data_IF_500879189751
#
_entry.id   IF_500879189751
#
_cell.length_a   1.000
_cell.length_b   1.000
_cell.length_c   1.000
_cell.angle_alpha   90.00
_cell.angle_beta   90.00
_cell.angle_gamma   90.00
#
_symmetry.space_group_name_H-M   'P 1'
#
loop_
_entity.id
_entity.type
_entity.pdbx_description
1 polymer ?
#
# COMPACT_ATOMS: atom_id res chain seq x y z
N UNK A 1 55.72 -44.60 12.19
CA UNK A 1 55.21 -42.71 13.41
C UNK A 1 54.71 -42.26 12.43
N UNK A 2 53.42 -42.24 12.51
CA UNK A 2 52.73 -41.46 11.78
C UNK A 2 52.13 -39.89 12.26
N UNK A 3 52.45 -39.12 11.69
CA UNK A 3 51.84 -37.62 12.10
C UNK A 3 50.72 -37.10 12.37
N UNK A 4 50.28 -37.07 13.34
CA UNK A 4 48.74 -36.55 13.16
C UNK A 4 48.79 -35.04 12.87
N UNK A 5 47.95 -34.82 11.77
CA UNK A 5 48.05 -33.71 11.10
C UNK A 5 46.98 -32.89 11.70
N UNK A 6 47.22 -31.55 12.51
CA UNK A 6 46.19 -31.11 13.34
C UNK A 6 45.19 -30.61 12.34
N UNK A 7 44.08 -31.07 12.39
CA UNK A 7 42.46 -30.27 12.09
C UNK A 7 42.04 -29.38 12.13
N UNK A 8 42.48 -29.20 13.63
CA UNK A 8 41.89 -27.43 14.28
C UNK A 8 42.30 -26.24 13.66
N UNK A 9 43.26 -25.99 12.79
CA UNK A 9 43.32 -24.51 12.18
C UNK A 9 41.97 -24.29 10.70
N UNK A 10 41.78 -25.42 10.22
CA UNK A 10 40.98 -24.88 9.21
C UNK A 10 39.45 -24.98 9.46
N UNK A 11 39.14 -25.43 10.22
CA UNK A 11 37.87 -24.91 10.88
C UNK A 11 37.97 -23.39 11.70
N UNK A 12 38.46 -22.53 11.84
CA UNK A 12 39.01 -21.40 12.11
C UNK A 12 38.83 -20.56 11.30
N UNK A 13 39.19 -20.82 10.38
CA UNK A 13 39.01 -20.05 8.74
C UNK A 13 37.80 -19.31 8.39
N UNK A 14 37.12 -20.77 8.44
CA UNK A 14 35.94 -20.55 7.52
C UNK A 14 34.29 -20.06 8.05
N UNK A 15 34.94 -19.67 9.50
CA UNK A 15 33.94 -19.19 10.40
C UNK A 15 34.27 -17.24 10.67
N UNK A 16 35.13 -16.71 9.46
CA UNK A 16 35.35 -15.74 8.81
C UNK A 16 34.80 -14.82 8.17
N UNK A 17 34.11 -15.62 6.79
CA UNK A 17 33.53 -15.09 6.23
C UNK A 17 32.18 -14.95 6.02
N UNK A 18 31.20 -15.30 6.83
CA UNK A 18 30.02 -15.32 6.70
C UNK A 18 29.37 -13.81 7.62
N UNK A 19 29.61 -13.12 7.70
CA UNK A 19 29.42 -11.73 8.27
C UNK A 19 29.37 -10.67 7.47
N UNK A 20 28.79 -11.18 5.86
CA UNK A 20 28.01 -10.46 4.67
C UNK A 20 26.90 -9.24 5.71
N UNK A 21 27.55 -8.02 6.11
CA UNK A 21 26.47 -7.39 6.77
C UNK A 21 25.47 -6.96 5.33
N UNK A 22 24.42 -7.44 5.32
CA UNK A 22 23.16 -7.25 4.43
C UNK A 22 22.78 -5.64 5.20
N UNK A 23 23.66 -4.45 4.82
CA UNK A 23 23.28 -2.93 4.51
C UNK A 23 22.20 -2.86 3.92
N UNK A 24 20.81 -3.12 4.58
CA UNK A 24 19.76 -2.31 4.01
C UNK A 24 19.88 -1.23 3.46
N UNK A 25 19.90 -1.18 1.99
CA UNK A 25 19.80 0.68 1.16
C UNK A 25 18.63 0.78 1.64
N UNK A 26 18.43 1.31 2.36
CA UNK A 26 17.02 2.38 2.37
C UNK A 26 17.24 3.33 1.42
N UNK A 27 16.49 3.22 0.15
CA UNK A 27 16.59 4.09 -0.45
C UNK A 27 15.17 5.38 -0.16
N UNK A 28 15.90 6.25 -0.05
CA UNK A 28 15.07 8.20 0.29
C UNK A 28 14.29 7.87 -1.28
N UNK A 29 12.67 7.50 -0.91
CA UNK A 29 12.13 8.27 -2.20
C UNK A 29 11.57 9.75 -1.71
N UNK A 30 12.38 10.39 -0.99
CA UNK A 30 12.16 11.67 -1.06
C UNK A 30 12.41 12.77 -2.49
N UNK A 31 11.29 13.29 -2.92
CA UNK A 31 12.20 14.54 -4.40
C UNK A 31 12.10 15.40 -3.64
N UNK A 32 13.48 15.88 -4.26
CA UNK A 32 13.94 17.16 -3.50
C UNK A 32 13.40 18.21 -4.78
N UNK A 33 12.44 19.26 -4.84
CA UNK A 33 12.64 20.48 -5.41
C UNK A 33 12.96 21.46 -5.35
N UNK A 34 13.82 21.89 -6.70
CA UNK A 34 14.04 22.60 -6.66
C UNK A 34 13.63 24.24 -6.74
N UNK A 35 13.69 25.20 -5.61
CA UNK A 35 12.76 25.97 -4.95
C UNK A 35 13.20 27.58 -5.59
N UNK A 36 14.88 27.88 -6.25
CA UNK A 36 15.37 28.99 -6.52
C UNK A 36 14.55 29.27 -8.17
N UNK A 37 13.84 28.35 -8.61
CA UNK A 37 13.19 28.88 -9.92
C UNK A 37 11.93 29.42 -9.37
N UNK A 38 11.49 29.51 -8.18
CA UNK A 38 10.20 30.41 -7.14
C UNK A 38 10.81 31.88 -7.47
N UNK A 39 9.84 32.97 -7.51
CA UNK A 39 10.32 34.17 -7.35
C UNK A 39 10.35 34.09 -5.36
N UNK A 40 11.08 35.35 -4.97
CA UNK A 40 11.09 34.85 -3.21
C UNK A 40 9.65 35.25 -2.57
N UNK A 41 9.18 36.21 -3.12
CA UNK A 41 8.07 36.15 -2.47
C UNK A 41 6.93 34.88 -2.20
N UNK A 42 7.08 34.13 -3.02
CA UNK A 42 6.54 32.94 -3.72
C UNK A 42 6.93 31.56 -2.46
N UNK A 43 8.02 31.45 -2.16
CA UNK A 43 9.23 30.75 -1.69
C UNK A 43 8.29 30.41 -0.37
N UNK A 44 7.92 31.66 0.00
CA UNK A 44 7.79 32.05 1.32
C UNK A 44 5.85 31.49 1.79
N UNK A 45 5.52 31.26 0.61
CA UNK A 45 3.89 30.81 1.17
C UNK A 45 3.66 29.70 0.42
N UNK A 46 4.35 29.24 -0.29
CA UNK A 46 4.39 27.74 -1.17
C UNK A 46 5.51 26.67 -0.22
N UNK A 47 4.22 25.80 0.79
CA UNK A 47 4.88 24.64 0.93
C UNK A 47 4.86 23.46 0.19
N UNK A 48 6.39 23.01 -0.20
CA UNK A 48 6.21 22.32 -1.05
C UNK A 48 6.70 20.32 -0.44
N UNK A 49 7.12 20.84 0.61
CA UNK A 49 6.95 19.47 1.53
C UNK A 49 5.76 18.48 1.55
N UNK A 50 4.77 18.48 1.00
CA UNK A 50 3.47 17.87 0.88
C UNK A 50 4.25 16.82 -0.33
N UNK A 51 4.46 17.36 -1.29
CA UNK A 51 4.61 16.57 -2.85
C UNK A 51 6.29 16.16 -2.62
N UNK A 52 7.07 16.25 -1.55
CA UNK A 52 8.28 15.55 -1.56
C UNK A 52 8.01 14.07 -1.85
N UNK A 53 6.70 14.00 -1.30
CA UNK A 53 6.51 12.53 -0.52
C UNK A 53 6.22 12.03 -2.28
N UNK A 54 6.62 10.20 -2.33
CA UNK A 54 5.95 9.59 -3.36
C UNK A 54 4.54 9.63 -3.24
N UNK A 55 3.63 9.81 -4.09
CA UNK A 55 2.41 9.90 -4.36
C UNK A 55 1.34 10.11 -3.38
N UNK A 56 1.88 11.81 -2.98
CA UNK A 56 1.04 12.83 -2.79
C UNK A 56 -0.18 12.79 -2.95
N UNK A 57 -1.31 12.66 -2.57
CA UNK A 57 -2.80 13.40 -2.82
C UNK A 57 -3.49 14.04 -1.55
N UNK A 58 -3.67 15.17 -2.29
CA UNK A 58 -4.64 16.41 -1.95
C UNK A 58 -6.27 15.96 -1.28
N UNK A 59 -6.25 16.13 -0.36
CA UNK A 59 -8.02 16.10 -0.29
C UNK A 59 -8.74 16.86 -1.22
N UNK A 60 -9.64 15.90 -1.26
CA UNK A 60 -10.74 16.50 -2.77
C UNK A 60 -11.41 15.62 -2.86
N UNK A 61 -11.94 15.67 -4.15
CA UNK A 61 -12.83 14.80 -5.51
C UNK A 61 -12.02 14.37 -6.26
N UNK A 62 -12.19 13.36 -6.57
CA UNK A 62 -11.32 12.44 -7.68
C UNK A 62 -12.60 12.06 -8.37
N UNK A 63 -12.42 11.56 -9.85
CA UNK A 63 -13.29 10.98 -10.88
C UNK A 63 -12.39 9.78 -11.40
N UNK A 64 -12.36 8.56 -10.67
CA UNK A 64 -11.12 7.78 -11.18
C UNK A 64 -11.51 6.15 -11.47
N UNK A 65 -11.27 5.56 -12.86
CA UNK A 65 -11.16 4.49 -13.03
C UNK A 65 -10.97 3.39 -11.38
N UNK A 66 -12.09 2.32 -10.66
CA UNK A 66 -12.09 1.39 -10.02
C UNK A 66 -11.53 0.54 -10.40
N UNK A 67 -10.55 -0.36 -10.14
CA UNK A 67 -9.61 -1.25 -10.13
C UNK A 67 -10.17 -2.67 -8.92
N UNK A 68 -10.72 -3.62 -9.20
CA UNK A 68 -10.63 -4.78 -8.21
C UNK A 68 -9.93 -5.90 -8.27
N UNK A 69 -8.48 -6.05 -7.96
CA UNK A 69 -8.02 -7.78 -7.96
C UNK A 69 -7.19 -7.64 -9.40
N UNK A 70 -7.53 -6.51 -9.93
CA UNK A 70 -6.93 -6.13 -11.90
C UNK A 70 -8.08 -6.32 -12.69
N UNK A 71 -9.41 -6.17 -12.08
CA UNK A 71 -10.65 -6.86 -12.75
C UNK A 71 -11.07 -4.69 -12.44
N UNK A 72 -11.21 -4.39 -13.78
CA UNK A 72 -12.28 -2.77 -13.95
C UNK A 72 -13.83 -2.81 -13.74
N UNK A 73 -13.61 -2.52 -12.42
CA UNK A 73 -15.78 -2.04 -12.34
C UNK A 73 -16.12 -1.05 -12.88
N UNK A 74 -16.24 0.36 -12.77
CA UNK A 74 -16.82 1.48 -13.19
C UNK A 74 -15.77 2.60 -12.60
N UNK A 75 -16.01 3.62 -13.23
CA UNK A 75 -15.18 4.58 -12.77
C UNK A 75 -16.51 5.58 -11.51
N UNK A 76 -16.28 5.85 -10.92
CA UNK A 76 -16.67 6.37 -9.47
C UNK A 76 -15.37 7.77 -8.68
N UNK A 77 -16.91 9.06 -8.56
CA UNK A 77 -15.99 10.10 -7.84
C UNK A 77 -15.64 9.62 -6.34
N UNK A 78 -14.30 9.36 -6.26
CA UNK A 78 -14.05 9.08 -4.70
C UNK A 78 -13.56 10.20 -3.72
N UNK A 79 -14.43 10.65 -2.78
CA UNK A 79 -13.24 11.82 -1.70
C UNK A 79 -12.15 11.22 -1.63
N UNK A 80 -11.34 11.85 -1.11
CA UNK A 80 -9.76 12.27 -0.81
C UNK A 80 -10.37 12.76 1.05
N UNK A 81 -9.82 11.65 2.47
CA UNK A 81 -10.11 12.81 3.42
C UNK A 81 -8.18 13.09 4.24
N UNK A 82 -8.01 14.01 4.69
CA UNK A 82 -7.23 13.94 5.23
C UNK A 82 -7.07 13.40 6.55
N UNK A 83 -6.34 12.42 6.79
CA UNK A 83 -6.66 11.49 7.92
C UNK A 83 -5.98 12.65 9.12
N UNK A 84 -4.55 12.85 8.76
CA UNK A 84 -3.53 13.70 9.19
C UNK A 84 -3.24 14.70 8.76
N UNK A 85 -2.58 15.89 9.63
CA UNK A 85 -2.01 16.98 8.89
C UNK A 85 -0.60 16.63 8.20
N UNK A 86 -0.70 16.90 6.85
CA UNK A 86 0.70 16.84 5.82
C UNK A 86 1.09 15.96 5.59
N UNK A 87 -0.12 14.56 5.88
CA UNK A 87 -0.31 13.40 5.17
C UNK A 87 -0.78 13.42 3.86
N UNK A 88 -0.53 12.18 2.99
CA UNK A 88 -1.68 11.77 1.84
C UNK A 88 -3.10 11.66 2.41
N UNK A 89 -3.98 11.76 1.40
CA UNK A 89 -5.18 11.76 1.95
C UNK A 89 -5.08 10.84 1.54
N UNK A 90 -6.38 9.89 2.29
CA UNK A 90 -6.57 8.83 2.06
C UNK A 90 -8.27 8.44 1.56
N UNK A 91 -8.52 7.28 0.49
CA UNK A 91 -9.97 7.53 0.22
C UNK A 91 -10.91 7.01 1.05
N UNK A 92 -11.95 7.57 1.08
CA UNK A 92 -13.18 7.64 1.14
C UNK A 92 -14.15 6.37 0.51
N UNK A 93 -14.24 5.12 0.66
CA UNK A 93 -14.95 4.04 -0.05
C UNK A 93 -16.67 4.38 0.69
N UNK A 94 -17.20 4.82 -0.57
CA UNK A 94 -18.90 5.04 -0.79
C UNK A 94 -19.66 3.27 -0.04
N UNK A 95 -20.93 3.58 0.51
CA UNK A 95 -21.49 2.58 0.89
C UNK A 95 -21.68 2.12 -0.89
N UNK A 96 -21.67 2.37 -1.65
CA UNK A 96 -22.63 2.26 -3.47
C UNK A 96 -21.35 1.39 -3.85
N UNK A 97 -19.81 1.60 -3.51
CA UNK A 97 -18.81 0.65 -3.71
C UNK A 97 -18.54 -0.20 -3.11
N UNK A 98 -18.41 -0.06 -1.89
CA UNK A 98 -18.18 -1.30 -0.64
C UNK A 98 -19.14 -2.30 -1.29
N UNK A 99 -20.26 -2.42 -1.69
CA UNK A 99 -21.60 -3.20 -2.16
C UNK A 99 -21.07 -4.21 -3.35
N UNK A 100 -20.16 -2.92 -4.19
CA UNK A 100 -19.86 -3.32 -5.36
C UNK A 100 -18.97 -4.25 -5.44
N UNK A 101 -17.64 -4.25 -3.98
CA UNK A 101 -16.72 -5.29 -3.68
C UNK A 101 -16.88 -6.87 -3.41
N UNK A 102 -18.05 -7.08 -3.18
CA UNK A 102 -18.31 -8.54 -2.99
C UNK A 102 -17.78 -9.23 -1.87
N UNK A 103 -17.52 -8.49 -0.91
CA UNK A 103 -16.84 -8.52 0.62
C UNK A 103 -17.66 -9.92 1.11
N UNK A 104 -17.47 -10.33 1.74
CA UNK A 104 -17.72 -11.17 2.90
C UNK A 104 -18.51 -10.63 3.97
N UNK A 105 -19.87 -11.27 4.73
CA UNK A 105 -20.41 -10.59 5.63
C UNK A 105 -19.30 -10.17 7.30
N UNK A 106 -18.57 -11.23 7.46
CA UNK A 106 -17.53 -10.71 8.50
C UNK A 106 -16.16 -9.50 8.07
N UNK A 107 -16.05 -9.67 6.34
CA UNK A 107 -14.87 -8.43 6.03
C UNK A 107 -15.84 -6.75 6.18
N UNK A 108 -16.91 -7.52 5.61
CA UNK A 108 -17.99 -5.84 5.67
C UNK A 108 -17.90 -5.52 7.41
N UNK A 109 -18.20 -6.33 8.19
CA UNK A 109 -18.32 -6.11 9.46
C UNK A 109 -17.05 -5.49 10.49
N UNK A 110 -15.92 -5.86 9.93
CA UNK A 110 -14.19 -5.31 9.98
C UNK A 110 -13.64 -3.77 9.28
N UNK A 111 -14.76 -3.40 8.56
CA UNK A 111 -14.25 -2.04 7.81
C UNK A 111 -14.88 -1.22 8.95
N UNK A 112 -13.71 0.10 9.10
CA UNK A 112 -14.11 0.85 9.89
C UNK A 112 -14.49 2.14 9.16
N UNK A 113 -15.66 2.53 10.07
CA UNK A 113 -16.65 3.58 9.04
C UNK A 113 -16.64 4.85 10.13
N UNK A 114 -15.05 5.95 9.21
CA UNK A 114 -14.83 6.65 10.06
C UNK A 114 -15.19 8.03 10.14
N UNK A 115 -16.19 8.34 8.76
CA UNK A 115 -17.12 9.37 8.66
C UNK A 115 -18.45 8.83 8.19
N UNK A 116 -20.02 9.03 7.99
CA UNK A 116 -20.83 9.03 7.53
C UNK A 116 -20.65 8.95 6.00
N UNK A 117 -21.26 7.63 5.48
CA UNK A 117 -21.22 7.40 3.99
C UNK A 117 -19.24 7.16 3.50
N UNK A 118 -18.09 6.89 4.41
CA UNK A 118 -16.73 6.88 4.20
C UNK A 118 -16.27 5.67 4.69
N UNK A 119 -15.63 4.64 4.09
CA UNK A 119 -15.84 3.16 4.47
C UNK A 119 -14.02 3.20 4.58
N UNK A 120 -13.33 2.86 5.56
CA UNK A 120 -11.66 2.63 5.37
C UNK A 120 -11.23 0.87 5.23
N UNK A 121 -10.72 0.56 3.52
CA UNK A 121 -10.77 -0.59 3.34
C UNK A 121 -9.41 -1.30 4.26
N UNK A 122 -8.43 -0.16 4.95
CA UNK A 122 -7.06 -0.57 5.54
C UNK A 122 -7.15 -1.10 6.82
N UNK A 123 -8.56 -1.33 7.13
CA UNK A 123 -8.62 -1.88 8.73
C UNK A 123 -8.95 -3.09 8.43
N UNK A 124 -8.89 -3.90 7.01
CA UNK A 124 -8.77 -5.58 6.60
C UNK A 124 -7.55 -5.29 6.32
N UNK A 125 -6.90 -6.48 7.77
CA UNK A 125 -5.34 -6.85 6.57
C UNK A 125 -5.15 -7.58 5.40
N UNK A 126 -4.47 -7.22 4.97
CA UNK A 126 -3.90 -7.57 3.59
C UNK A 126 -4.39 -6.85 2.55
N UNK A 127 -5.05 -5.98 2.79
CA UNK A 127 -5.74 -4.81 1.53
C UNK A 127 -5.14 -3.90 1.31
N UNK A 128 -4.57 -3.71 -0.06
CA UNK A 128 -3.73 -2.39 -1.04
C UNK A 128 -4.55 -1.65 -1.51
N UNK A 129 -4.55 -0.19 -1.34
CA UNK A 129 -5.10 0.70 -1.86
C UNK A 129 -4.05 1.06 -2.75
N UNK A 130 -3.67 1.67 -3.89
CA UNK A 130 -2.89 2.34 -4.76
C UNK A 130 -3.64 3.36 -5.98
N UNK A 131 -3.27 4.34 -6.00
CA UNK A 131 -3.52 5.16 -6.78
C UNK A 131 -2.37 5.23 -8.23
N UNK A 132 -2.75 5.26 -9.36
CA UNK A 132 -2.17 5.00 -10.66
C UNK A 132 -2.81 5.98 -11.50
N UNK A 133 -2.33 6.99 -12.53
CA UNK A 133 -2.75 7.92 -13.21
C UNK A 133 -4.59 7.91 -13.71
N UNK A 134 -4.92 8.39 -12.91
CA UNK A 134 -6.37 8.42 -12.78
C UNK A 134 -7.06 7.11 -12.47
N UNK A 135 -6.11 6.03 -11.66
CA UNK A 135 -7.03 4.62 -11.22
C UNK A 135 -7.23 4.63 -9.57
N UNK A 136 -8.01 3.90 -8.78
CA UNK A 136 -8.19 3.50 -7.89
C UNK A 136 -7.78 1.78 -7.69
N UNK A 137 -6.67 1.24 -7.63
CA UNK A 137 -6.31 0.19 -7.48
C UNK A 137 -6.74 -0.60 -6.37
N UNK A 138 -7.67 -1.34 -5.69
CA UNK A 138 -8.06 -1.48 -4.73
C UNK A 138 -7.77 -3.59 -4.97
N UNK A 139 -6.85 -3.82 -4.15
CA UNK A 139 -6.11 -5.33 -4.24
C UNK A 139 -6.83 -5.69 -2.29
N UNK A 140 -7.75 -7.20 -2.89
CA UNK A 140 -8.27 -7.43 -1.83
C UNK A 140 -7.71 -9.10 -1.47
N UNK A 141 -7.38 -9.50 -0.46
CA UNK A 141 -7.15 -11.01 -0.46
C UNK A 141 -8.49 -11.99 -0.37
N UNK A 142 -8.34 -12.76 -1.24
CA UNK A 142 -9.40 -14.12 -1.53
C UNK A 142 -10.17 -14.51 -0.46
N UNK A 143 -9.51 -14.47 1.25
CA UNK A 143 -9.94 -14.72 2.31
C UNK A 143 -11.25 -13.56 2.65
N UNK A 144 -11.41 -12.72 2.10
CA UNK A 144 -12.13 -11.30 2.55
C UNK A 144 -13.31 -10.88 1.01
N UNK A 145 -13.25 -12.16 0.09
CA UNK A 145 -14.09 -11.91 -0.75
C UNK A 145 -15.14 -12.71 -1.40
N UNK A 146 -16.27 -12.73 -0.95
CA UNK A 146 -17.20 -13.77 -1.35
C UNK A 146 -16.69 -14.58 -3.02
N UNK A 147 -17.13 -15.87 -2.74
CA UNK A 147 -16.63 -16.36 -4.13
C UNK A 147 -18.06 -16.91 -4.87
N UNK A 148 -18.24 -16.37 -5.99
CA UNK A 148 -19.67 -16.40 -6.71
C UNK A 148 -18.91 -16.83 -7.86
N UNK A 149 -17.96 -17.49 -7.89
CA UNK A 149 -17.75 -18.48 -9.45
C UNK A 149 -18.77 -19.90 -9.25
N UNK A 150 -19.35 -20.59 -9.94
CA UNK A 150 -20.29 -21.22 -10.21
C UNK A 150 -19.71 -22.81 -10.19
N UNK A 151 -18.35 -22.83 -11.03
CA UNK A 151 -17.59 -24.23 -10.74
C UNK A 151 -16.74 -24.21 -9.88
N UNK A 152 -16.31 -23.54 -9.12
CA UNK A 152 -15.54 -23.63 -7.55
C UNK A 152 -16.15 -24.59 -6.50
N UNK A 153 -15.38 -25.85 -6.25
CA UNK A 153 -15.55 -26.30 -5.65
C UNK A 153 -14.81 -26.10 -4.04
N UNK A 154 -15.84 -26.11 -2.63
CA UNK A 154 -14.88 -25.51 -1.67
C UNK A 154 -13.96 -27.09 -1.27
N UNK A 155 -13.07 -26.55 -0.66
CA UNK A 155 -12.19 -27.86 0.12
C UNK A 155 -12.84 -28.94 0.68
N UNK A 156 -13.40 -28.57 1.57
CA UNK A 156 -14.32 -29.91 2.58
C UNK A 156 -14.80 -30.97 1.49
N UNK A 157 -15.43 -30.68 -0.06
CA UNK A 157 -16.00 -31.71 -1.11
C UNK A 157 -14.79 -32.32 -1.79
N UNK A 158 -13.44 -31.90 -1.68
CA UNK A 158 -12.47 -32.88 -2.30
C UNK A 158 -12.48 -34.41 -1.98
#
# INVERSE_FOLDING_TARGET
MLGTFRVKSIAAILQAISVCYATAIYADDSVEFNTDVLDTADRTHIDLSRFSTDNYISPGSYLLDIRVNGKSLDQEKIRYIETAKGKSAQPCISSSLLNKLALKEEARLKVAQPYENCYSLQTLPGVQLSNYAGSLDITVPQAWMKYDDPDWTPPERW
#
